data_IF_946530627251
#
_entry.id   IF_946530627251
#
_cell.length_a   1.000
_cell.length_b   1.000
_cell.length_c   1.000
_cell.angle_alpha   90.00
_cell.angle_beta   90.00
_cell.angle_gamma   90.00
#
_symmetry.space_group_name_H-M   'P 1'
#
loop_
_entity.id
_entity.type
_entity.pdbx_description
1 polymer ?
#
# COMPACT_ATOMS: atom_id res chain seq x y z
N UNK A 1 -16.24 5.32 12.15
CA UNK A 1 -14.72 5.48 11.69
C UNK A 1 -14.59 5.20 10.54
N UNK A 2 -14.23 5.97 9.81
CA UNK A 2 -13.90 5.78 8.10
C UNK A 2 -12.11 4.55 8.37
N UNK A 3 -11.97 3.71 7.00
CA UNK A 3 -11.13 2.46 7.17
C UNK A 3 -10.63 2.78 5.55
N UNK A 4 -9.34 2.82 5.89
CA UNK A 4 -8.24 2.69 4.54
C UNK A 4 -7.98 1.34 4.62
N UNK A 5 -7.73 0.56 3.51
CA UNK A 5 -7.60 -0.95 3.90
C UNK A 5 -6.19 -0.81 2.87
N UNK A 6 -5.29 -1.20 3.26
CA UNK A 6 -4.10 -1.40 2.42
C UNK A 6 -3.84 -2.78 2.03
N UNK A 7 -3.59 -3.70 1.28
CA UNK A 7 -2.93 -5.32 1.40
C UNK A 7 -2.20 -5.36 0.62
N UNK A 8 -0.76 -5.83 0.74
CA UNK A 8 0.35 -6.31 0.40
C UNK A 8 0.43 -7.82 -0.20
N UNK A 9 0.99 -7.70 -1.11
CA UNK A 9 1.08 -9.07 -1.60
C UNK A 9 2.90 -9.26 -1.94
N UNK A 10 3.32 -10.77 -2.00
CA UNK A 10 4.54 -10.49 -1.94
C UNK A 10 4.83 -10.43 -3.54
N UNK A 11 6.06 -9.44 -3.37
CA UNK A 11 6.81 -8.87 -4.38
C UNK A 11 8.53 -9.30 -4.60
N UNK A 12 8.92 -9.75 -3.83
CA UNK A 12 10.38 -10.01 -3.25
C UNK A 12 11.32 -8.47 -3.27
N UNK A 13 10.65 -7.90 -2.58
CA UNK A 13 11.17 -6.13 -2.33
C UNK A 13 10.56 -5.60 -1.24
N UNK A 14 11.23 -4.72 -0.34
CA UNK A 14 10.18 -4.29 0.69
C UNK A 14 9.39 -3.30 0.05
N UNK A 15 7.93 -3.01 0.36
CA UNK A 15 7.45 -2.36 -0.14
C UNK A 15 7.07 -0.78 1.29
N UNK A 16 6.30 -0.05 0.72
CA UNK A 16 6.30 1.21 1.65
C UNK A 16 4.86 1.60 1.57
N UNK A 17 4.05 2.16 2.30
CA UNK A 17 3.06 3.10 2.60
C UNK A 17 3.09 4.21 3.36
N UNK A 18 2.54 5.45 3.35
CA UNK A 18 2.54 6.19 4.22
C UNK A 18 1.11 6.52 5.41
N UNK A 19 1.51 6.65 6.31
CA UNK A 19 0.53 6.33 7.50
C UNK A 19 -0.56 7.78 7.14
N UNK A 20 -1.65 7.49 6.93
CA UNK A 20 -2.64 8.15 6.55
C UNK A 20 -3.26 9.55 7.59
N UNK A 21 -2.94 11.08 6.93
CA UNK A 21 -3.97 12.17 8.06
C UNK A 21 -5.18 11.45 8.72
N UNK A 22 -4.94 11.54 10.00
CA UNK A 22 -5.79 11.34 10.97
C UNK A 22 -5.88 9.95 11.65
N UNK A 23 -5.13 8.94 11.19
CA UNK A 23 -4.97 8.05 11.59
C UNK A 23 -5.21 7.79 13.21
N UNK A 24 -6.00 7.27 13.97
CA UNK A 24 -5.80 6.96 15.42
C UNK A 24 -5.51 5.64 16.01
N UNK A 25 -5.90 4.52 15.05
CA UNK A 25 -5.66 3.41 14.96
C UNK A 25 -5.31 2.53 13.84
N UNK A 26 -4.41 1.59 13.63
CA UNK A 26 -4.23 0.50 12.64
C UNK A 26 -4.51 -0.37 12.92
N UNK A 27 -4.85 -1.65 12.06
CA UNK A 27 -5.29 -3.20 12.51
C UNK A 27 -4.30 -3.63 11.75
N UNK A 28 -3.89 -4.86 11.96
CA UNK A 28 -3.02 -5.65 10.57
C UNK A 28 -3.13 -6.86 11.02
N UNK A 29 -3.01 -7.67 9.81
CA UNK A 29 -2.84 -9.21 9.63
C UNK A 29 -2.12 -9.24 8.65
N UNK A 30 -1.50 -10.43 9.26
CA UNK A 30 0.07 -11.23 8.48
C UNK A 30 0.18 -12.05 8.66
N UNK A 31 0.20 -12.73 7.22
CA UNK A 31 0.58 -14.33 6.79
C UNK A 31 2.00 -14.31 6.65
N UNK A 32 2.69 -15.31 7.33
CA UNK A 32 4.15 -15.66 6.89
C UNK A 32 4.24 -16.06 5.37
N UNK A 33 5.48 -16.65 4.80
CA UNK A 33 5.72 -17.41 3.36
C UNK A 33 5.47 -18.81 4.00
N UNK A 34 5.50 -19.86 3.41
CA UNK A 34 5.28 -21.34 3.73
C UNK A 34 6.24 -22.23 3.43
N UNK A 35 7.27 -23.12 3.60
CA UNK A 35 8.07 -23.75 3.37
C UNK A 35 7.94 -24.60 2.40
N UNK A 36 8.62 -25.23 1.25
CA UNK A 36 8.78 -26.01 0.46
C UNK A 36 8.66 -27.59 0.91
N UNK A 37 8.02 -28.35 -0.10
CA UNK A 37 8.01 -29.77 0.10
C UNK A 37 9.06 -30.14 -0.29
N UNK A 38 9.95 -31.36 0.41
CA UNK A 38 10.87 -32.08 0.25
C UNK A 38 10.87 -32.64 -1.22
N UNK A 39 11.92 -33.14 -1.63
CA UNK A 39 11.87 -34.00 -2.88
C UNK A 39 11.51 -35.88 -3.04
N UNK A 40 10.94 -36.37 -3.89
CA UNK A 40 10.69 -37.83 -3.26
C UNK A 40 11.42 -38.31 -3.81
N UNK A 41 11.78 -39.52 -3.45
CA UNK A 41 12.94 -40.88 -4.32
C UNK A 41 12.16 -42.19 -4.65
N UNK A 42 12.65 -43.40 -5.21
CA UNK A 42 12.16 -44.22 -5.44
C UNK A 42 11.32 -44.91 -3.95
N UNK A 43 11.65 -45.08 -2.79
CA UNK A 43 11.22 -45.33 -1.75
C UNK A 43 10.09 -44.75 -0.83
N UNK A 44 9.82 -43.45 -1.48
CA UNK A 44 8.50 -42.56 -0.85
C UNK A 44 8.48 -41.38 -1.22
N UNK A 45 7.53 -40.77 -0.54
CA UNK A 45 7.47 -38.94 -1.25
C UNK A 45 8.27 -38.17 -0.08
N UNK A 46 8.78 -37.31 -0.62
CA UNK A 46 9.45 -36.26 0.44
C UNK A 46 8.44 -35.52 1.30
N UNK A 47 8.90 -35.22 2.66
CA UNK A 47 7.76 -34.36 3.30
C UNK A 47 7.54 -33.29 2.60
N UNK A 48 6.11 -32.81 3.39
CA UNK A 48 5.27 -31.68 3.20
C UNK A 48 5.81 -30.42 4.00
N UNK A 49 6.43 -29.01 3.50
CA UNK A 49 6.40 -27.83 3.97
C UNK A 49 5.88 -27.48 4.86
N UNK A 50 6.06 -26.78 6.01
CA UNK A 50 5.01 -26.35 7.35
C UNK A 50 3.99 -25.05 6.32
N UNK A 51 3.33 -24.37 6.95
CA UNK A 51 2.18 -23.45 6.66
C UNK A 51 2.76 -22.24 7.19
N UNK A 52 2.66 -21.12 6.94
CA UNK A 52 3.46 -20.28 7.53
C UNK A 52 2.68 -19.77 8.44
N UNK A 53 2.87 -19.03 9.93
CA UNK A 53 1.94 -18.43 10.41
C UNK A 53 1.09 -16.98 10.30
N UNK A 54 0.20 -16.61 11.42
CA UNK A 54 -0.63 -15.73 11.32
C UNK A 54 -0.20 -14.78 12.36
N UNK A 55 -0.32 -13.60 12.54
CA UNK A 55 -0.23 -12.26 13.44
C UNK A 55 -1.32 -11.58 13.05
N UNK A 56 -1.84 -11.25 14.25
CA UNK A 56 -2.79 -9.98 14.26
C UNK A 56 -3.22 -9.14 15.32
N UNK A 57 -3.01 -7.56 15.06
CA UNK A 57 -3.09 -6.54 15.90
C UNK A 57 -4.32 -5.84 16.08
N UNK A 58 -5.51 -5.75 16.45
CA UNK A 58 -6.43 -4.90 16.26
C UNK A 58 -6.24 -3.31 17.48
N UNK A 59 -6.67 -2.27 16.64
CA UNK A 59 -6.25 -0.81 17.18
C UNK A 59 -4.82 -0.46 18.12
N UNK A 60 -3.75 -0.80 17.42
CA UNK A 60 -2.49 -0.67 17.43
C UNK A 60 -2.93 1.29 17.41
N UNK A 61 -2.37 1.38 18.73
CA UNK A 61 -2.71 3.34 18.45
C UNK A 61 -1.67 3.70 17.84
N UNK A 62 -2.18 4.75 16.77
CA UNK A 62 -1.03 5.71 15.89
C UNK A 62 -1.06 7.05 16.98
N UNK A 63 0.48 7.03 16.98
CA UNK A 63 0.84 8.66 17.58
C UNK A 63 0.74 9.97 16.47
N UNK A 64 0.65 11.21 16.51
CA UNK A 64 0.60 12.26 15.82
C UNK A 64 2.07 12.25 15.35
N UNK A 65 3.13 11.63 15.94
CA UNK A 65 4.20 11.67 15.37
C UNK A 65 4.63 10.51 14.83
N UNK A 66 3.89 9.69 14.68
CA UNK A 66 3.82 8.92 13.38
C UNK A 66 2.91 9.00 11.55
N UNK A 67 1.85 10.08 12.12
CA UNK A 67 1.22 10.71 11.12
C UNK A 67 2.00 11.18 9.65
N UNK A 68 2.11 10.46 8.68
CA UNK A 68 2.95 10.69 7.26
C UNK A 68 4.55 9.93 7.93
N UNK A 69 4.76 9.46 8.46
CA UNK A 69 5.79 8.59 8.82
C UNK A 69 5.36 7.67 7.77
N UNK A 70 7.01 6.66 7.28
CA UNK A 70 6.36 5.64 6.17
C UNK A 70 6.46 4.09 7.19
N UNK A 71 5.43 3.68 6.69
CA UNK A 71 4.86 2.36 7.40
C UNK A 71 6.00 1.21 6.47
N UNK A 72 6.56 0.51 6.47
CA UNK A 72 7.60 -0.44 5.63
C UNK A 72 6.81 -2.06 5.82
N UNK A 73 6.69 -2.37 4.61
CA UNK A 73 6.06 -4.35 4.74
C UNK A 73 6.91 -4.54 4.09
N UNK A 74 7.65 -5.66 4.50
CA UNK A 74 8.35 -7.16 3.23
C UNK A 74 6.95 -8.25 3.39
N UNK A 75 6.64 -8.69 2.68
CA UNK A 75 6.00 -9.78 2.87
C UNK A 75 7.00 -10.95 2.51
N UNK A 76 6.60 -11.99 3.02
CA UNK A 76 7.52 -13.32 3.23
C UNK A 76 7.13 -14.11 1.62
N UNK A 77 7.85 -14.60 1.25
CA UNK A 77 7.91 -15.12 0.12
C UNK A 77 7.56 -16.88 0.08
N UNK A 78 7.17 -17.35 -0.32
CA UNK A 78 6.75 -19.41 -0.09
C UNK A 78 8.91 -19.91 -0.59
N UNK A 79 8.71 -20.91 0.41
CA UNK A 79 10.38 -21.93 0.22
C UNK A 79 10.15 -22.38 -1.12
N UNK A 80 11.05 -22.79 -2.16
CA UNK A 80 10.89 -23.69 -3.00
C UNK A 80 11.01 -25.08 -2.96
N UNK A 81 10.33 -26.18 -3.60
CA UNK A 81 10.63 -27.14 -3.13
C UNK A 81 11.86 -28.04 -3.33
N UNK A 82 12.51 -29.45 -2.82
CA UNK A 82 13.46 -29.88 -3.04
C UNK A 82 13.38 -30.57 -4.55
N UNK A 83 14.46 -30.92 -5.24
CA UNK A 83 14.64 -31.68 -6.10
C UNK A 83 14.68 -33.19 -5.93
N UNK A 84 14.64 -34.20 -7.07
CA UNK A 84 14.53 -35.58 -6.81
C UNK A 84 15.83 -36.22 -7.82
N UNK A 85 16.03 -36.93 -7.43
CA UNK A 85 16.80 -37.64 -7.96
C UNK A 85 18.77 -37.04 -7.13
N UNK A 86 19.94 -38.12 -7.26
CA UNK A 86 21.18 -38.22 -6.71
C UNK A 86 21.78 -36.88 -7.16
N UNK A 87 22.26 -36.16 -6.19
CA UNK A 87 22.53 -34.62 -6.36
C UNK A 87 21.84 -33.34 -6.80
N UNK A 88 20.44 -33.59 -6.43
CA UNK A 88 19.68 -32.79 -6.71
C UNK A 88 19.76 -31.46 -5.90
N UNK A 89 19.51 -30.45 -6.23
CA UNK A 89 19.28 -28.89 -5.56
C UNK A 89 18.41 -29.48 -4.10
N UNK A 90 18.70 -28.18 -2.86
CA UNK A 90 17.71 -28.53 -1.99
C UNK A 90 17.03 -26.94 -2.97
N UNK A 91 15.83 -27.10 -2.31
CA UNK A 91 14.88 -26.12 -3.01
C UNK A 91 14.91 -24.53 -1.92
N UNK A 92 14.68 -23.71 -2.90
CA UNK A 92 15.66 -22.27 -2.83
C UNK A 92 14.43 -21.51 -1.21
N UNK A 93 15.36 -20.44 -0.47
CA UNK A 93 14.28 -19.91 0.30
C UNK A 93 13.69 -19.07 0.21
N UNK A 94 13.08 -18.87 0.92
CA UNK A 94 11.92 -17.93 0.52
C UNK A 94 12.28 -16.67 1.23
N UNK A 95 12.13 -15.40 -0.01
CA UNK A 95 12.61 -14.10 0.49
C UNK A 95 11.48 -13.21 1.30
N UNK A 96 12.60 -12.13 2.23
CA UNK A 96 12.10 -11.38 2.61
C UNK A 96 12.90 -10.24 2.66
N UNK A 97 12.59 -9.22 4.10
CA UNK A 97 14.12 -8.14 4.33
C UNK A 97 14.93 -9.19 4.86
N UNK A 98 16.00 -7.98 4.50
CA UNK A 98 17.18 -8.90 5.39
C UNK A 98 16.86 -9.29 6.58
N UNK A 99 17.25 -10.40 7.35
CA UNK A 99 17.47 -11.05 8.65
C UNK A 99 15.93 -11.56 8.70
N UNK A 100 14.73 -11.53 7.62
CA UNK A 100 13.65 -12.72 7.91
C UNK A 100 13.25 -13.81 7.23
N UNK A 101 14.48 -13.71 5.41
CA UNK A 101 14.44 -14.75 4.87
C UNK A 101 14.33 -15.99 5.50
N UNK A 102 13.71 -17.35 4.89
CA UNK A 102 13.97 -18.90 5.17
C UNK A 102 15.45 -18.98 4.63
N UNK A 103 15.79 -20.34 5.01
CA UNK A 103 16.87 -20.93 5.15
C UNK A 103 16.67 -21.46 3.61
N UNK A 104 17.77 -22.07 2.84
CA UNK A 104 17.69 -22.77 1.72
C UNK A 104 17.45 -24.44 2.05
N UNK A 105 16.80 -25.37 1.66
CA UNK A 105 17.14 -26.85 1.63
C UNK A 105 17.86 -27.27 1.46
N UNK A 106 18.86 -28.58 1.84
CA UNK A 106 20.02 -29.23 2.09
C UNK A 106 19.65 -30.29 0.45
N UNK A 107 20.91 -30.01 -0.43
CA UNK A 107 20.94 -30.93 -1.26
C UNK A 107 20.82 -32.43 -0.73
N UNK A 108 20.26 -33.29 -2.16
CA UNK A 108 20.23 -34.80 -2.05
C UNK A 108 21.52 -35.53 -1.98
N UNK A 109 21.11 -36.49 -1.50
CA UNK A 109 22.80 -37.33 -1.51
C UNK A 109 23.30 -37.82 -2.69
N UNK A 110 24.61 -37.89 -3.26
CA UNK A 110 25.08 -38.19 -4.82
C UNK A 110 24.58 -39.38 -5.22
N UNK A 111 23.98 -40.13 -4.63
CA UNK A 111 23.19 -41.55 -5.17
C UNK A 111 21.63 -41.77 -5.52
N UNK A 112 21.55 -42.38 -6.91
CA UNK A 112 20.97 -42.13 -7.79
C UNK A 112 19.23 -41.81 -7.25
N UNK A 113 18.82 -42.45 -5.93
CA UNK A 113 17.87 -42.40 -5.52
C UNK A 113 17.37 -41.74 -4.29
N UNK A 114 17.75 -40.22 -4.22
CA UNK A 114 17.68 -39.54 -3.05
C UNK A 114 17.06 -38.26 -3.55
N UNK A 115 16.16 -37.57 -2.27
CA UNK A 115 15.39 -36.28 -2.43
C UNK A 115 16.35 -35.32 -1.61
N UNK A 116 15.85 -34.18 -2.14
CA UNK A 116 16.58 -32.92 -1.87
C UNK A 116 15.70 -32.30 -0.55
N UNK A 117 16.03 -31.44 0.23
CA UNK A 117 14.97 -30.46 1.56
C UNK A 117 14.79 -29.70 0.60
N UNK A 118 13.55 -29.49 1.21
CA UNK A 118 12.41 -28.02 0.87
C UNK A 118 13.00 -27.13 1.37
N UNK A 119 12.91 -25.86 1.15
CA UNK A 119 13.82 -24.24 1.23
C UNK A 119 12.39 -23.56 1.95
N UNK A 120 13.08 -22.99 3.58
CA UNK A 120 11.84 -22.30 4.42
C UNK A 120 11.65 -21.39 3.65
N UNK A 121 10.11 -20.78 4.01
CA UNK A 121 9.28 -19.25 3.90
C UNK A 121 10.00 -18.43 4.42
N UNK A 122 9.73 -17.07 3.83
CA UNK A 122 10.34 -16.03 4.81
C UNK A 122 9.06 -15.28 5.49
N UNK A 123 9.56 -14.57 6.51
CA UNK A 123 8.63 -14.08 7.76
C UNK A 123 7.99 -12.74 6.68
N UNK A 124 6.74 -12.31 6.77
CA UNK A 124 6.46 -11.04 6.95
C UNK A 124 5.93 -10.29 7.78
N UNK A 125 6.49 -8.96 8.22
CA UNK A 125 7.42 -8.13 8.73
C UNK A 125 7.00 -6.80 8.35
N UNK A 126 6.42 -5.94 9.35
CA UNK A 126 6.18 -4.28 9.58
C UNK A 126 6.36 -3.66 10.18
N UNK A 127 6.88 -2.35 10.00
CA UNK A 127 7.97 -1.86 10.47
C UNK A 127 7.31 -0.15 10.54
N UNK A 128 7.28 0.66 11.48
CA UNK A 128 7.09 1.80 11.45
C UNK A 128 8.22 2.50 12.33
N UNK A 129 8.58 3.80 11.13
CA UNK A 129 9.60 4.35 11.35
C UNK A 129 10.98 3.63 11.97
N UNK A 130 11.07 2.57 10.99
CA UNK A 130 12.53 1.89 10.89
C UNK A 130 12.07 0.66 12.64
N UNK A 131 11.10 0.99 13.44
CA UNK A 131 10.49 -0.27 14.31
C UNK A 131 10.20 -1.45 13.65
N UNK A 132 10.37 -2.26 14.25
CA UNK A 132 9.91 -3.77 13.86
C UNK A 132 8.00 -3.70 15.18
N UNK A 133 7.47 -3.93 14.48
CA UNK A 133 5.79 -3.67 15.09
C UNK A 133 5.51 -5.09 15.25
N UNK A 134 5.52 -6.03 13.92
CA UNK A 134 4.78 -7.08 14.03
C UNK A 134 5.80 -8.10 13.19
N UNK A 135 5.80 -9.23 13.29
CA UNK A 135 6.04 -10.62 12.50
C UNK A 135 5.46 -11.67 12.18
N UNK A 136 5.02 -12.14 11.60
CA UNK A 136 4.12 -13.64 11.04
C UNK A 136 5.52 -14.57 10.31
N UNK A 137 5.87 -15.60 11.66
CA UNK A 137 7.31 -16.24 11.05
C UNK A 137 6.86 -17.14 10.25
N UNK A 138 7.75 -17.56 9.01
CA UNK A 138 7.86 -18.09 7.43
C UNK A 138 7.54 -19.67 8.40
N UNK A 139 6.93 -20.79 7.40
CA UNK A 139 6.70 -22.05 7.47
C UNK A 139 8.17 -22.83 7.38
N UNK A 140 8.47 -23.92 7.94
CA UNK A 140 9.79 -24.82 7.43
C UNK A 140 10.05 -25.49 6.24
N UNK A 141 11.10 -26.05 6.05
CA UNK A 141 11.07 -26.60 4.51
C UNK A 141 10.73 -28.36 4.90
N UNK A 142 10.17 -29.24 4.18
CA UNK A 142 10.02 -30.19 4.38
C UNK A 142 11.25 -31.11 3.63
N UNK A 143 11.74 -32.54 4.40
CA UNK A 143 12.74 -32.88 4.08
C UNK A 143 12.85 -33.75 2.86
N UNK A 144 13.82 -34.01 2.35
CA UNK A 144 13.62 -34.98 1.20
C UNK A 144 13.60 -36.46 1.63
N UNK A 145 13.17 -37.48 0.75
CA UNK A 145 13.01 -39.00 0.84
C UNK A 145 14.37 -39.39 0.61
N UNK A 146 14.89 -41.01 1.36
CA UNK A 146 15.61 -41.57 0.69
C UNK A 146 15.22 -42.80 0.58
N UNK A 147 15.98 -43.69 0.19
CA UNK A 147 15.48 -45.31 -0.16
C UNK A 147 14.61 -46.30 0.53
N UNK A 148 14.83 -45.91 1.93
CA UNK A 148 14.62 -47.16 2.85
C UNK A 148 13.22 -46.60 3.77
N UNK A 149 13.19 -45.28 3.89
CA UNK A 149 12.14 -44.10 4.21
C UNK A 149 11.91 -42.70 3.70
N UNK A 150 10.63 -41.95 3.76
CA UNK A 150 9.86 -40.72 3.73
C UNK A 150 10.58 -39.80 4.53
N UNK A 151 11.17 -38.64 3.76
CA UNK A 151 10.76 -37.25 4.38
C UNK A 151 10.17 -36.67 4.67
N UNK A 152 10.51 -36.60 6.55
CA UNK A 152 9.78 -36.28 7.75
C UNK A 152 9.09 -34.52 7.23
N UNK A 153 8.16 -34.35 7.15
CA UNK A 153 7.18 -33.31 7.43
C UNK A 153 8.17 -31.93 8.18
N UNK A 154 8.43 -30.52 7.58
CA UNK A 154 8.31 -29.22 8.27
C UNK A 154 7.34 -29.33 9.23
N UNK A 155 7.76 -28.82 10.48
CA UNK A 155 7.42 -28.43 11.80
C UNK A 155 6.94 -26.85 11.52
N UNK A 156 5.97 -26.75 11.86
CA UNK A 156 5.25 -25.51 12.70
C UNK A 156 5.46 -25.23 14.15
N UNK A 157 6.51 -25.79 14.37
CA UNK A 157 7.05 -24.83 15.95
C UNK A 157 7.75 -23.40 15.93
N UNK A 158 6.99 -23.16 16.37
CA UNK A 158 7.73 -21.38 16.98
C UNK A 158 9.16 -21.92 17.64
N UNK A 159 10.18 -21.17 17.21
CA UNK A 159 11.72 -21.95 17.64
C UNK A 159 11.83 -20.62 18.24
N UNK A 160 11.73 -19.99 18.76
CA UNK A 160 12.82 -18.68 19.32
C UNK A 160 14.44 -19.19 19.35
N UNK A 161 15.29 -18.20 18.73
CA UNK A 161 16.99 -18.09 19.22
C UNK A 161 17.87 -17.22 18.93
N UNK A 162 16.99 -16.05 18.34
CA UNK A 162 17.96 -14.68 18.21
C UNK A 162 17.13 -14.38 16.45
N UNK A 163 16.67 -12.84 16.80
CA UNK A 163 16.50 -12.54 15.25
C UNK A 163 17.55 -12.43 14.26
N UNK A 164 17.71 -13.91 13.41
CA UNK A 164 18.01 -14.27 12.69
C UNK A 164 17.18 -14.83 11.57
N UNK A 165 17.63 -15.10 10.36
CA UNK A 165 17.19 -15.72 8.99
C UNK A 165 17.03 -16.74 9.11
N UNK A 166 15.81 -17.85 8.68
CA UNK A 166 15.83 -19.48 8.99
C UNK A 166 17.67 -19.48 8.42
N UNK A 167 17.57 -20.78 9.16
CA UNK A 167 18.85 -21.73 9.09
C UNK A 167 18.89 -22.32 7.79
N UNK A 168 19.74 -22.97 6.96
CA UNK A 168 19.86 -23.42 5.82
C UNK A 168 19.85 -24.85 6.23
N UNK A 169 19.37 -26.11 5.15
CA UNK A 169 18.83 -27.56 5.52
C UNK A 169 20.29 -27.92 5.89
N UNK A 170 20.57 -29.29 6.23
CA UNK A 170 21.77 -29.96 6.39
C UNK A 170 21.75 -30.58 4.72
N UNK A 171 22.44 -30.80 4.46
CA UNK A 171 22.86 -31.92 2.89
C UNK A 171 22.01 -33.49 3.36
N UNK A 172 22.07 -34.12 2.42
CA UNK A 172 21.71 -35.48 2.31
C UNK A 172 23.25 -36.18 2.66
N UNK A 173 23.77 -37.10 4.00
CA UNK A 173 24.92 -37.48 4.19
C UNK A 173 25.10 -39.09 3.08
N UNK A 174 25.96 -38.59 2.55
CA UNK A 174 26.90 -39.74 1.62
C UNK A 174 27.77 -40.81 2.87
N UNK A 175 27.52 -41.82 3.06
CA UNK A 175 28.27 -42.41 3.53
C UNK A 175 28.58 -44.02 2.53
N UNK A 176 27.36 -44.01 1.59
CA UNK A 176 27.54 -45.79 0.65
C UNK A 176 25.78 -45.60 1.05
N UNK A 177 24.73 -45.11 1.05
CA UNK A 177 23.41 -44.81 0.72
C UNK A 177 22.54 -43.72 -0.15
N UNK A 178 21.37 -43.61 0.19
CA UNK A 178 20.79 -42.74 -0.90
C UNK A 178 19.94 -41.74 0.44
N UNK A 179 20.63 -41.06 1.10
CA UNK A 179 20.46 -40.20 2.21
C UNK A 179 19.50 -38.71 1.30
N UNK A 180 18.29 -38.75 2.17
CA UNK A 180 17.70 -37.55 1.98
C UNK A 180 18.04 -36.37 2.41
N UNK A 181 17.86 -34.90 1.86
CA UNK A 181 18.32 -34.25 2.38
C UNK A 181 17.42 -33.20 3.13
N UNK A 182 18.05 -32.36 4.53
CA UNK A 182 17.35 -31.91 5.35
C UNK A 182 16.45 -30.68 4.89
N UNK A 183 15.27 -30.57 5.48
CA UNK A 183 14.33 -29.22 5.32
C UNK A 183 15.23 -28.37 5.60
N UNK A 184 14.80 -26.92 5.36
CA UNK A 184 15.39 -25.99 5.91
C UNK A 184 14.59 -24.86 6.72
N UNK A 185 14.90 -23.91 7.84
CA UNK A 185 14.08 -23.36 8.63
C UNK A 185 13.67 -22.69 8.25
N UNK A 186 12.06 -21.88 8.43
CA UNK A 186 11.75 -20.88 8.54
C UNK A 186 12.79 -19.52 8.90
N UNK A 187 11.73 -18.08 8.51
CA UNK A 187 12.27 -16.86 9.10
C UNK A 187 11.26 -16.84 9.46
N UNK A 188 11.54 -15.48 10.53
CA UNK A 188 10.95 -15.10 11.89
C UNK A 188 11.83 -13.97 12.52
N UNK A 189 10.87 -13.82 13.32
CA UNK A 189 11.20 -12.84 14.37
C UNK A 189 12.74 -13.39 15.07
N UNK A 190 12.30 -14.36 15.23
CA UNK A 190 13.73 -15.66 15.33
C UNK A 190 13.62 -16.40 14.27
N UNK A 191 14.50 -17.21 13.59
CA UNK A 191 14.48 -17.67 12.29
C UNK A 191 14.48 -19.43 13.16
N UNK A 192 13.85 -20.04 12.05
CA UNK A 192 13.18 -21.58 12.71
C UNK A 192 15.17 -22.45 12.61
N UNK A 193 15.10 -23.55 12.99
CA UNK A 193 16.50 -24.43 13.25
C UNK A 193 16.08 -25.26 11.22
N UNK A 194 17.33 -25.51 11.08
CA UNK A 194 16.94 -26.32 10.14
C UNK A 194 17.23 -28.01 10.56
N UNK A 195 16.10 -28.62 9.85
CA UNK A 195 16.29 -30.58 9.87
C UNK A 195 17.86 -31.00 9.31
N UNK A 196 17.65 -31.89 9.99
CA UNK A 196 19.37 -32.77 9.42
C UNK A 196 18.87 -33.73 7.88
N UNK A 197 20.02 -33.87 7.48
CA UNK A 197 19.91 -34.42 6.24
C UNK A 197 19.72 -36.04 6.55
N UNK A 198 19.66 -37.35 6.04
CA UNK A 198 19.27 -38.24 6.15
C UNK A 198 20.77 -39.18 6.04
N UNK A 199 21.08 -40.27 6.80
CA UNK A 199 22.17 -40.84 6.67
C UNK A 199 22.14 -42.31 6.08
N UNK A 200 22.77 -42.72 5.21
CA UNK A 200 22.65 -44.64 4.50
C UNK A 200 21.17 -44.35 3.71
N UNK A 201 20.37 -45.25 3.75
CA UNK A 201 18.77 -44.90 2.86
C UNK A 201 17.84 -44.17 3.84
N UNK A 202 18.09 -43.64 4.74
CA UNK A 202 16.75 -42.67 5.62
C UNK A 202 17.06 -41.39 5.04
N UNK A 203 15.40 -41.12 4.91
CA UNK A 203 15.08 -39.86 4.43
C UNK A 203 15.23 -38.87 5.95
N UNK A 204 15.66 -37.47 5.51
CA UNK A 204 16.07 -36.31 6.17
C UNK A 204 15.21 -35.65 7.52
N UNK A 205 15.06 -34.95 8.07
CA UNK A 205 13.87 -34.58 8.52
C UNK A 205 14.05 -32.87 8.47
N UNK A 206 12.63 -32.79 8.57
CA UNK A 206 11.77 -31.54 8.18
C UNK A 206 12.64 -30.07 9.27
N UNK A 207 12.74 -28.88 8.33
CA UNK A 207 13.01 -27.73 9.41
C UNK A 207 11.71 -27.38 9.66
N UNK A 208 11.82 -26.08 10.67
CA UNK A 208 11.14 -25.93 12.05
C UNK A 208 10.81 -24.45 11.23
N UNK A 209 9.84 -23.68 11.64
CA UNK A 209 8.90 -22.49 11.81
C UNK A 209 9.75 -21.65 11.88
N UNK A 210 9.85 -20.07 11.56
CA UNK A 210 10.03 -19.07 12.36
C UNK A 210 9.09 -18.65 13.45
N UNK A 211 9.48 -17.83 14.39
CA UNK A 211 8.74 -17.32 15.23
C UNK A 211 7.97 -15.95 14.96
N UNK A 212 6.89 -15.94 15.70
CA UNK A 212 6.17 -14.50 15.61
C UNK A 212 6.75 -13.79 16.63
N UNK A 213 6.57 -12.17 16.23
CA UNK A 213 6.51 -11.05 16.96
C UNK A 213 5.17 -10.85 16.92
N UNK A 214 4.87 -10.62 17.93
CA UNK A 214 3.37 -10.40 18.47
C UNK A 214 3.00 -8.71 19.16
N UNK A 215 2.35 -8.06 18.51
CA UNK A 215 2.30 -6.37 19.13
C UNK A 215 1.72 -6.88 21.10
N UNK A 216 1.87 -5.92 21.58
CA UNK A 216 0.88 -6.00 23.24
C UNK A 216 -0.67 -6.07 22.46
N UNK A 217 -1.15 -6.64 23.29
CA UNK A 217 -2.30 -7.13 23.14
C UNK A 217 -2.95 -7.87 21.79
N UNK A 218 -1.92 -7.87 20.88
CA UNK A 218 -1.95 -8.93 19.91
C UNK A 218 -2.80 -10.53 19.92
N UNK A 219 -2.61 -11.56 19.07
CA UNK A 219 -3.07 -12.75 18.60
C UNK A 219 -1.86 -13.01 17.78
N UNK A 220 -1.26 -14.31 17.90
CA UNK A 220 -1.38 -15.44 16.69
C UNK A 220 -1.80 -16.45 17.08
N UNK A 221 -1.85 -16.78 15.62
CA UNK A 221 -2.06 -18.60 14.80
C UNK A 221 -0.92 -19.09 14.16
N UNK A 222 -0.91 -20.12 14.73
CA UNK A 222 0.34 -20.58 14.28
C UNK A 222 0.06 -22.30 13.00
N UNK A 223 0.68 -22.03 12.45
CA UNK A 223 -0.05 -22.86 11.03
C UNK A 223 0.25 -24.85 11.98
N UNK A 224 -0.91 -25.79 10.67
CA UNK A 224 -0.64 -26.46 10.91
C UNK A 224 -0.80 -27.78 10.12
N UNK A 225 0.54 -28.40 9.97
CA UNK A 225 0.77 -29.31 8.45
C UNK A 225 0.84 -28.26 7.32
N UNK A 226 0.13 -28.34 6.43
CA UNK A 226 -0.23 -27.58 5.15
C UNK A 226 -0.98 -26.48 5.56
N UNK A 227 -1.26 -26.30 7.06
CA UNK A 227 -2.77 -25.37 6.23
C UNK A 227 -2.53 -23.80 7.03
N UNK A 228 -2.09 -22.75 6.75
CA UNK A 228 -2.09 -21.30 7.68
C UNK A 228 -2.80 -21.38 8.88
N UNK A 229 -1.84 -20.86 9.40
CA UNK A 229 -2.77 -19.81 10.41
C UNK A 229 -3.59 -18.39 10.47
N UNK A 230 -4.76 -18.48 10.93
CA UNK A 230 -5.44 -17.11 10.94
C UNK A 230 -6.40 -17.60 9.75
N UNK A 231 -6.58 -18.53 8.73
CA UNK A 231 -7.68 -19.08 8.07
C UNK A 231 -8.70 -18.61 7.97
N UNK A 232 -9.34 -18.10 9.13
CA UNK A 232 -11.06 -17.80 9.53
C UNK A 232 -10.73 -16.12 9.27
N UNK A 233 -10.00 -15.83 9.31
CA UNK A 233 -10.04 -14.04 9.34
C UNK A 233 -10.15 -13.26 8.40
N UNK A 234 -11.18 -12.36 8.27
CA UNK A 234 -12.08 -11.80 6.99
C UNK A 234 -11.24 -10.91 5.71
N UNK A 235 -9.56 -11.20 6.29
CA UNK A 235 -8.90 -10.85 5.22
C UNK A 235 -7.90 -11.45 4.80
N UNK A 236 -8.20 -13.11 5.15
CA UNK A 236 -7.72 -14.43 4.63
C UNK A 236 -8.09 -14.59 2.95
N UNK A 237 -7.09 -15.32 2.12
CA UNK A 237 -7.57 -15.57 1.05
C UNK A 237 -7.04 -16.85 0.88
N UNK A 238 -7.61 -17.82 0.14
CA UNK A 238 -7.35 -18.86 -0.29
C UNK A 238 -5.83 -18.81 -0.59
N UNK A 239 -5.30 -20.20 -0.45
CA UNK A 239 -3.82 -20.22 -1.48
C UNK A 239 -2.78 -19.48 -0.80
N UNK A 240 -2.99 -18.83 0.59
CA UNK A 240 -1.82 -17.64 0.84
C UNK A 240 -1.45 -18.83 2.28
N UNK A 241 -0.21 -18.90 2.09
CA UNK A 241 0.72 -19.41 3.39
C UNK A 241 0.45 -20.78 3.21
N UNK A 242 -0.29 -21.32 2.34
CA UNK A 242 -0.36 -22.83 2.12
C UNK A 242 1.37 -23.34 2.28
N UNK A 243 1.50 -24.97 2.98
CA UNK A 243 2.72 -25.65 2.78
C UNK A 243 2.67 -26.43 1.68
N UNK A 244 4.12 -26.44 0.92
CA UNK A 244 4.32 -27.15 -0.37
C UNK A 244 3.82 -28.74 -0.15
N UNK A 245 3.55 -29.35 -0.93
CA UNK A 245 3.49 -30.78 -0.72
C UNK A 245 4.48 -31.15 -1.29
N UNK A 246 4.78 -32.50 -1.14
CA UNK A 246 6.47 -33.21 -1.92
C UNK A 246 6.48 -32.18 -3.11
N UNK A 247 7.92 -32.00 -3.15
CA UNK A 247 8.47 -31.15 -4.75
C UNK A 247 8.07 -29.88 -4.73
N UNK A 248 7.01 -29.52 -4.42
CA UNK A 248 6.09 -28.26 -4.27
C UNK A 248 6.80 -27.50 -3.47
N UNK A 249 6.70 -26.09 -4.24
CA UNK A 249 6.83 -24.81 -3.60
C UNK A 249 5.33 -24.65 -2.34
N UNK A 250 5.82 -23.82 -1.32
CA UNK A 250 5.28 -23.01 -0.44
C UNK A 250 4.83 -22.42 -1.05
N UNK A 251 3.97 -21.68 -0.86
CA UNK A 251 3.07 -20.48 -0.73
C UNK A 251 3.43 -18.72 -0.45
N UNK A 252 3.34 -17.83 -1.02
CA UNK A 252 3.36 -16.85 -0.63
C UNK A 252 2.78 -16.13 0.68
N UNK A 253 3.09 -15.84 1.47
CA UNK A 253 2.37 -14.72 2.73
C UNK A 253 1.87 -13.17 1.66
N UNK A 254 1.44 -12.60 3.09
CA UNK A 254 0.47 -11.30 2.57
C UNK A 254 0.38 -10.61 4.10
N UNK A 255 0.33 -9.15 3.55
CA UNK A 255 -0.08 -8.38 4.92
C UNK A 255 -1.44 -7.31 4.26
N UNK A 256 -1.99 -7.56 5.30
CA UNK A 256 -3.23 -6.20 5.41
C UNK A 256 -3.20 -5.14 6.58
N UNK A 257 -3.30 -4.07 6.14
CA UNK A 257 -3.37 -2.84 6.87
C UNK A 257 -4.46 -2.39 7.28
N UNK A 258 -5.12 -1.78 7.86
CA UNK A 258 -6.48 -1.60 7.77
C UNK A 258 -6.01 -0.29 9.00
N UNK A 259 -5.94 1.27 8.05
CA UNK A 259 -5.82 2.80 8.96
C UNK A 259 -7.61 2.97 9.65
N UNK A 260 -7.55 3.18 10.70
CA UNK A 260 -8.56 3.60 11.38
C UNK A 260 -8.72 5.11 11.27
N UNK A 261 -9.68 5.48 10.52
CA UNK A 261 -9.17 7.08 11.22
C UNK A 261 -10.31 7.94 11.68
N UNK A 262 -9.83 8.41 13.28
CA UNK A 262 -10.85 8.95 13.78
C UNK A 262 -11.15 10.68 13.23
N UNK A 263 -12.18 10.95 14.05
CA UNK A 263 -12.85 12.73 13.33
C UNK A 263 -11.87 13.27 14.34
N UNK A 264 -10.53 14.29 14.29
CA UNK A 264 -10.19 14.83 15.12
C UNK A 264 -10.88 16.39 15.14
N UNK A 265 -11.69 16.64 16.29
CA UNK A 265 -12.05 17.55 16.31
C UNK A 265 -12.68 17.67 18.30
N UNK A 266 -12.38 18.33 18.94
CA UNK A 266 -13.27 18.85 19.75
C UNK A 266 -14.32 19.70 20.39
N UNK A 267 -15.36 19.49 20.87
CA UNK A 267 -16.10 21.17 21.30
C UNK A 267 -16.00 20.90 22.97
N UNK A 268 -16.72 21.87 23.25
CA UNK A 268 -16.80 22.10 24.45
C UNK A 268 -18.31 22.52 25.06
N UNK A 269 -18.79 21.15 25.73
CA UNK A 269 -20.08 21.34 26.40
C UNK A 269 -19.88 21.11 28.00
N UNK A 270 -20.69 22.18 28.89
CA UNK A 270 -20.84 22.41 29.90
C UNK A 270 -19.19 22.54 30.62
N UNK A 271 -18.63 23.09 30.18
CA UNK A 271 -16.76 23.41 30.58
C UNK A 271 -16.35 22.59 30.03
N UNK A 272 -16.31 21.05 29.74
CA UNK A 272 -15.55 20.52 29.26
C UNK A 272 -15.32 20.05 28.36
N UNK A 273 -14.31 20.11 27.09
CA UNK A 273 -13.59 19.86 25.98
C UNK A 273 -14.10 18.34 25.50
N UNK A 274 -14.94 17.54 24.90
CA UNK A 274 -15.25 16.55 24.36
C UNK A 274 -14.99 16.34 22.74
N UNK A 275 -14.83 14.96 22.29
CA UNK A 275 -13.87 14.41 20.88
C UNK A 275 -15.42 14.46 20.45
N UNK A 276 -15.38 14.94 18.99
CA UNK A 276 -16.14 15.02 18.49
C UNK A 276 -15.76 13.33 17.68
N UNK A 277 -16.99 12.21 18.05
CA UNK A 277 -16.59 11.38 17.49
C UNK A 277 -17.63 11.05 15.92
N UNK A 278 -18.65 12.10 15.67
CA UNK A 278 -19.39 11.99 14.56
C UNK A 278 -20.03 13.52 14.69
N UNK A 279 -20.09 13.68 13.39
CA UNK A 279 -20.65 14.97 13.11
C UNK A 279 -22.12 14.77 12.42
N UNK A 280 -23.00 15.29 11.98
CA UNK A 280 -24.46 15.72 11.04
C UNK A 280 -24.80 16.38 10.73
N UNK A 281 -25.35 16.59 9.77
CA UNK A 281 -25.79 18.12 9.29
C UNK A 281 -27.53 17.57 8.50
N UNK A 282 -28.29 18.49 8.71
CA UNK A 282 -29.65 17.95 8.00
C UNK A 282 -30.20 18.82 6.95
N UNK A 283 -30.17 18.20 5.88
CA UNK A 283 -30.41 18.86 4.34
C UNK A 283 -31.47 18.04 3.87
N UNK A 284 -32.63 18.62 3.21
CA UNK A 284 -33.57 18.16 2.72
C UNK A 284 -34.38 17.36 3.47
N UNK A 285 -34.05 17.42 4.86
CA UNK A 285 -35.24 16.48 5.75
C UNK A 285 -34.16 15.26 6.27
N UNK A 286 -33.12 14.88 5.75
CA UNK A 286 -32.51 13.75 5.84
C UNK A 286 -30.84 14.46 6.54
N UNK A 287 -30.33 13.49 7.82
CA UNK A 287 -29.35 13.94 7.97
C UNK A 287 -28.00 12.90 7.32
N UNK A 288 -27.63 14.07 6.79
CA UNK A 288 -25.78 13.54 6.25
C UNK A 288 -24.37 14.08 7.27
N UNK A 289 -23.88 12.91 7.13
CA UNK A 289 -22.68 12.95 8.09
C UNK A 289 -21.88 14.22 7.49
N UNK A 290 -21.25 14.59 8.27
CA UNK A 290 -19.93 15.87 8.24
C UNK A 290 -18.43 14.84 8.18
N UNK A 291 -18.11 14.97 6.55
CA UNK A 291 -16.80 14.09 7.00
C UNK A 291 -15.63 14.91 6.83
N UNK A 292 -15.61 16.20 7.21
CA UNK A 292 -14.46 17.05 7.43
C UNK A 292 -15.50 18.66 7.40
N UNK A 293 -14.86 19.51 8.53
CA UNK A 293 -15.12 21.06 9.01
C UNK A 293 -13.78 21.80 9.12
N UNK A 294 -14.23 22.81 8.25
CA UNK A 294 -12.70 24.01 8.60
C UNK A 294 -13.61 25.40 9.70
N UNK A 295 -12.34 25.39 10.22
CA UNK A 295 -12.91 27.32 10.83
C UNK A 295 -11.96 28.31 10.48
N UNK A 296 -12.30 29.21 9.94
CA UNK A 296 -11.34 30.50 9.39
C UNK A 296 -10.88 30.99 10.99
N UNK A 297 -9.13 31.29 11.17
CA UNK A 297 -8.89 31.95 12.62
C UNK A 297 -7.54 32.69 11.86
N UNK A 298 -7.76 34.19 11.89
CA UNK A 298 -6.80 35.18 11.63
C UNK A 298 -6.43 35.28 9.87
N UNK A 299 -7.79 35.13 9.07
CA UNK A 299 -8.14 34.84 7.78
C UNK A 299 -7.60 33.75 6.85
N UNK A 300 -6.90 32.46 7.69
CA UNK A 300 -6.93 31.70 7.03
C UNK A 300 -7.97 30.39 7.82
N UNK A 301 -8.25 29.44 6.54
CA UNK A 301 -9.15 28.42 7.01
C UNK A 301 -7.98 27.13 7.51
N UNK A 302 -8.51 26.67 8.96
CA UNK A 302 -8.17 25.55 9.51
C UNK A 302 -8.95 24.17 9.93
N UNK A 303 -8.59 23.41 9.55
CA UNK A 303 -9.09 22.36 9.50
C UNK A 303 -9.82 21.76 11.33
N UNK A 304 -10.77 21.52 11.41
CA UNK A 304 -11.58 21.27 13.13
C UNK A 304 -11.51 20.14 13.40
N UNK A 305 -12.11 19.14 11.94
CA UNK A 305 -12.14 18.03 12.21
C UNK A 305 -11.88 17.16 10.44
N UNK A 306 -11.27 16.00 10.09
CA UNK A 306 -10.83 15.62 9.01
C UNK A 306 -11.41 14.01 9.25
N UNK A 307 -12.45 13.03 8.57
CA UNK A 307 -12.79 12.29 8.38
C UNK A 307 -11.67 10.80 8.03
N UNK A 308 -10.50 11.58 7.91
CA UNK A 308 -9.27 10.69 7.59
C UNK A 308 -9.91 10.42 5.94
N UNK A 309 -10.88 10.73 5.20
CA UNK A 309 -10.36 11.35 3.55
C UNK A 309 -10.04 12.98 3.76
N UNK A 310 -8.59 12.72 3.49
CA UNK A 310 -8.35 14.08 3.11
C UNK A 310 -9.26 14.46 1.45
N UNK A 311 -9.73 15.52 2.35
CA UNK A 311 -11.22 16.05 1.03
C UNK A 311 -10.30 17.10 0.34
N UNK A 312 -9.09 17.58 0.59
CA UNK A 312 -8.15 18.33 0.05
C UNK A 312 -6.70 17.64 -1.23
N UNK A 313 -6.57 16.16 -0.39
CA UNK A 313 -5.54 15.67 -0.90
C UNK A 313 -6.39 14.33 -1.75
N UNK A 314 -7.44 14.34 -1.67
CA UNK A 314 -8.52 13.14 -2.58
C UNK A 314 -9.97 13.92 -3.70
N UNK A 315 -10.26 14.62 -3.41
CA UNK A 315 -10.66 15.75 -4.30
C UNK A 315 -9.76 16.46 -4.97
N UNK A 316 -9.45 15.60 -6.14
CA UNK A 316 -8.24 16.37 -7.03
C UNK A 316 -6.95 17.17 -7.07
N UNK A 317 -6.04 16.02 -6.23
CA UNK A 317 -4.51 16.44 -6.42
C UNK A 317 -4.29 17.26 -5.89
N UNK A 318 -4.93 17.87 -4.96
CA UNK A 318 -4.24 18.84 -3.88
C UNK A 318 -2.67 18.07 -3.16
N UNK A 319 -1.95 18.47 -3.90
CA UNK A 319 -0.46 17.80 -3.69
C UNK A 319 0.30 18.54 -2.35
N UNK A 320 0.43 17.69 -1.56
CA UNK A 320 0.89 17.88 -0.12
C UNK A 320 2.20 18.91 -0.13
N UNK A 321 2.02 20.38 0.22
CA UNK A 321 2.44 21.29 0.41
C UNK A 321 3.92 21.19 1.36
N UNK A 322 4.21 19.91 1.42
CA UNK A 322 5.72 19.36 1.68
C UNK A 322 6.83 18.64 0.91
N UNK A 323 7.03 19.69 -0.32
CA UNK A 323 8.28 19.29 -1.20
C UNK A 323 9.11 18.41 -0.61
N UNK A 324 9.03 17.36 -0.81
CA UNK A 324 10.95 16.69 -1.05
C UNK A 324 10.74 16.67 -2.55
N UNK A 325 12.08 17.43 -2.98
CA UNK A 325 12.41 17.38 -4.06
C UNK A 325 13.21 16.17 -4.57
N UNK A 326 12.53 15.63 -5.61
CA UNK A 326 13.42 14.48 -6.33
C UNK A 326 13.15 15.13 -7.74
N UNK A 327 14.26 15.62 -8.11
CA UNK A 327 14.67 16.25 -9.23
C UNK A 327 14.12 14.54 -10.24
N UNK A 328 13.05 14.24 -11.10
CA UNK A 328 12.48 13.62 -11.65
C UNK A 328 11.42 14.93 -12.88
N UNK A 329 11.77 14.85 -14.50
CA UNK A 329 10.93 15.98 -14.65
C UNK A 329 9.93 15.81 -15.06
N UNK A 330 9.03 16.73 -14.77
CA UNK A 330 7.91 17.20 -15.08
C UNK A 330 6.45 16.34 -15.32
N UNK A 331 5.91 16.58 -14.79
CA UNK A 331 4.08 15.83 -15.04
C UNK A 331 3.35 16.68 -13.75
N UNK A 332 3.05 17.99 -13.68
CA UNK A 332 2.20 18.69 -12.90
C UNK A 332 0.97 17.69 -13.09
N UNK A 333 0.27 17.15 -12.37
CA UNK A 333 -0.79 17.21 -12.07
C UNK A 333 -1.54 18.24 -12.16
N UNK A 334 -1.97 18.92 -13.23
CA UNK A 334 -2.81 19.99 -13.40
C UNK A 334 -4.35 20.68 -13.37
N UNK A 335 -5.13 20.50 -12.20
CA UNK A 335 -6.39 21.52 -12.18
C UNK A 335 -5.73 22.84 -12.34
N UNK A 336 -6.78 23.71 -13.40
CA UNK A 336 -6.85 24.80 -13.55
C UNK A 336 -6.49 26.03 -12.54
N UNK A 337 -5.40 26.69 -12.18
CA UNK A 337 -5.01 27.38 -11.21
C UNK A 337 -5.27 29.14 -11.54
N UNK A 338 -4.93 30.35 -10.90
CA UNK A 338 -4.80 31.38 -11.25
C UNK A 338 -4.22 32.06 -9.43
N UNK A 339 -3.09 33.56 -9.96
CA UNK A 339 -2.72 33.99 -8.99
C UNK A 339 -3.46 34.76 -8.38
N UNK A 340 -3.11 35.26 -7.10
CA UNK A 340 -4.08 36.34 -6.27
C UNK A 340 -4.13 37.43 -7.04
N UNK A 341 -5.21 37.90 -7.28
CA UNK A 341 -5.70 39.31 -7.46
C UNK A 341 -6.16 38.82 -8.87
N UNK A 342 -6.16 37.90 -9.75
CA UNK A 342 -6.73 38.05 -10.64
C UNK A 342 -8.68 37.79 -10.56
N UNK A 343 -9.25 39.13 -10.91
CA UNK A 343 -10.21 39.21 -10.94
C UNK A 343 -11.35 38.46 -11.87
N UNK A 344 -12.45 37.74 -11.28
CA UNK A 344 -13.20 36.76 -11.55
C UNK A 344 -14.74 37.59 -12.14
N UNK A 345 -15.29 37.35 -12.73
CA UNK A 345 -16.43 38.24 -13.25
C UNK A 345 -17.92 37.37 -12.65
N UNK A 346 -18.01 38.01 -11.85
CA UNK A 346 -19.56 37.54 -11.23
C UNK A 346 -20.67 37.62 -12.06
N UNK A 347 -21.92 36.76 -11.48
CA UNK A 347 -23.01 36.96 -12.41
C UNK A 347 -23.84 38.15 -12.10
N UNK A 348 -23.07 39.15 -11.21
CA UNK A 348 -23.98 40.27 -11.11
C UNK A 348 -23.39 41.14 -12.07
N UNK A 349 -22.30 41.05 -12.58
CA UNK A 349 -21.31 41.76 -13.74
C UNK A 349 -20.19 42.33 -12.78
N UNK A 350 -19.98 42.32 -11.59
CA UNK A 350 -18.92 43.00 -10.60
C UNK A 350 -18.10 41.81 -10.45
N UNK A 351 -16.67 42.63 -10.36
CA UNK A 351 -15.25 41.85 -10.49
C UNK A 351 -14.78 41.11 -8.97
N UNK A 352 -14.43 40.18 -8.30
CA UNK A 352 -13.95 39.88 -7.37
C UNK A 352 -12.78 39.22 -7.40
N UNK A 353 -11.34 39.64 -6.72
CA UNK A 353 -10.32 38.76 -6.41
C UNK A 353 -10.61 37.26 -6.30
N UNK A 354 -9.67 36.29 -7.03
CA UNK A 354 -9.48 34.79 -7.50
C UNK A 354 -10.20 34.25 -5.95
N UNK A 355 -8.86 34.55 -5.09
CA UNK A 355 -8.61 34.50 -3.54
C UNK A 355 -10.03 34.86 -2.16
N UNK A 356 -10.60 35.79 -3.06
CA UNK A 356 -11.72 35.79 -2.31
C UNK A 356 -13.01 35.08 -2.78
N UNK A 357 -13.33 34.48 -4.11
CA UNK A 357 -14.11 33.50 -4.40
C UNK A 357 -14.76 32.87 -3.18
N UNK A 358 -15.60 32.41 -2.94
CA UNK A 358 -16.39 31.58 -1.71
C UNK A 358 -17.21 30.86 -1.86
N UNK A 359 -17.19 29.53 -1.27
CA UNK A 359 -18.61 29.13 -1.82
C UNK A 359 -19.59 29.12 -1.39
N UNK A 360 -20.81 29.59 -2.84
CA UNK A 360 -22.03 29.88 -2.65
C UNK A 360 -22.03 31.54 -3.38
N UNK A 361 -20.48 31.94 -3.48
CA UNK A 361 -20.96 32.15 -4.58
C UNK A 361 -21.44 32.41 -6.12
N UNK A 362 -21.97 33.25 -7.04
CA UNK A 362 -22.45 33.22 -8.35
C UNK A 362 -21.12 33.73 -9.42
N UNK A 363 -20.56 33.14 -9.82
CA UNK A 363 -19.77 33.67 -11.31
C UNK A 363 -20.46 33.83 -12.50
N UNK A 364 -19.95 34.73 -13.35
CA UNK A 364 -20.53 34.88 -14.71
C UNK A 364 -20.08 33.61 -15.56
N UNK A 365 -21.34 32.97 -16.36
CA UNK A 365 -21.91 31.52 -16.90
C UNK A 365 -21.30 30.76 -16.43
N UNK A 366 -20.59 30.41 -15.02
CA UNK A 366 -20.05 29.31 -13.95
C UNK A 366 -20.84 28.88 -13.42
N UNK A 367 -21.77 29.46 -12.89
CA UNK A 367 -23.29 29.26 -11.68
C UNK A 367 -22.42 29.28 -10.30
N UNK A 368 -23.13 28.71 -9.28
CA UNK A 368 -22.53 28.90 -8.62
C UNK A 368 -21.58 27.96 -7.93
N UNK A 369 -20.31 28.38 -7.15
CA UNK A 369 -19.29 28.31 -6.62
C UNK A 369 -19.93 27.22 -5.48
N UNK A 370 -19.29 25.91 -5.85
CA UNK A 370 -19.27 24.70 -4.84
C UNK A 370 -18.26 23.95 -4.15
N UNK A 371 -17.41 24.95 -4.57
CA UNK A 371 -15.71 24.23 -4.20
C UNK A 371 -15.11 25.68 -4.38
N UNK A 372 -13.65 25.88 -3.60
CA UNK A 372 -12.55 26.62 -3.39
C UNK A 372 -11.43 25.74 -2.91
N UNK A 373 -10.12 26.10 -3.73
CA UNK A 373 -8.83 25.86 -3.59
C UNK A 373 -7.85 26.67 -3.34
N UNK A 374 -6.77 26.27 -3.08
CA UNK A 374 -5.33 27.01 -2.65
C UNK A 374 -4.29 26.04 -3.28
N UNK A 375 -2.99 26.21 -4.04
CA UNK A 375 -2.20 25.48 -4.38
C UNK A 375 -0.86 25.95 -4.32
N UNK A 376 0.47 25.58 -4.77
CA UNK A 376 1.42 26.18 -4.60
C UNK A 376 2.10 25.14 -6.16
N UNK A 377 2.29 25.89 -7.21
CA UNK A 377 2.84 25.28 -8.35
C UNK A 377 3.97 25.90 -8.72
N UNK A 378 4.57 25.35 -9.87
CA UNK A 378 6.43 25.74 -10.47
C UNK A 378 5.97 26.03 -11.79
N UNK A 379 4.49 26.06 -12.42
CA UNK A 379 4.58 26.09 -13.72
C UNK A 379 3.42 27.21 -14.29
N UNK A 380 4.15 28.86 -13.45
CA UNK A 380 3.22 29.71 -14.40
C UNK A 380 3.41 30.10 -15.27
N UNK A 381 2.00 30.79 -16.37
CA UNK A 381 2.37 30.90 -17.38
C UNK A 381 1.48 32.45 -17.43
N UNK A 382 1.66 33.42 -18.38
CA UNK A 382 1.30 34.43 -18.45
C UNK A 382 0.42 34.40 -20.04
N UNK A 383 -0.81 34.66 -19.73
CA UNK A 383 -1.90 34.15 -21.09
C UNK A 383 -2.87 35.73 -20.87
N UNK A 384 -2.20 36.31 -21.70
CA UNK A 384 -2.86 37.75 -22.55
C UNK A 384 -3.06 38.70 -20.88
N UNK A 385 -1.65 38.52 -20.17
CA UNK A 385 -2.36 39.45 -18.80
C UNK A 385 -2.88 38.40 -17.90
N UNK A 386 -2.95 36.93 -18.21
CA UNK A 386 -3.84 36.99 -16.97
C UNK A 386 -2.45 35.73 -16.58
N UNK A 387 -2.10 35.90 -15.35
CA UNK A 387 -1.73 34.90 -14.37
C UNK A 387 -2.01 33.42 -14.25
N UNK A 388 -1.75 32.28 -14.94
CA UNK A 388 -2.62 31.01 -14.68
C UNK A 388 -1.41 30.02 -14.53
N UNK A 389 -1.95 28.63 -14.40
CA UNK A 389 -0.92 27.21 -14.48
C UNK A 389 -0.86 27.06 -16.30
N UNK A 390 0.49 26.25 -16.11
CA UNK A 390 0.06 26.10 -17.74
C UNK A 390 -0.73 25.23 -18.04
N UNK A 391 -1.42 23.76 -17.14
CA UNK A 391 -2.12 23.14 -17.65
C UNK A 391 -3.23 23.17 -17.88
N UNK A 392 -4.03 25.06 -17.21
CA UNK A 392 -5.00 25.16 -17.46
C UNK A 392 -4.99 25.71 -18.94
N UNK A 393 -6.85 24.66 -18.88
CA UNK A 393 -7.76 24.65 -19.96
C UNK A 393 -8.21 26.28 -20.31
N UNK A 394 -7.61 26.18 -21.67
CA UNK A 394 -8.26 27.78 -22.10
C UNK A 394 -8.82 27.58 -23.84
N UNK A 395 -10.61 27.96 -24.16
CA UNK A 395 -10.74 28.16 -24.87
C UNK A 395 -10.16 29.03 -25.80
N UNK A 396 -9.40 29.27 -27.03
CA UNK A 396 -8.96 29.74 -27.85
C UNK A 396 -9.46 29.17 -29.43
N UNK A 397 -9.90 30.57 -30.51
CA UNK A 397 -10.61 29.94 -31.52
C UNK A 397 -11.35 29.31 -31.77
N UNK A 398 -12.44 28.82 -30.47
CA UNK A 398 -13.46 27.82 -30.39
C UNK A 398 -12.83 26.83 -30.07
N UNK A 399 -11.79 26.30 -29.56
CA UNK A 399 -11.33 24.91 -29.57
C UNK A 399 -10.56 25.09 -28.06
N UNK A 400 -10.56 24.19 -27.00
CA UNK A 400 -9.61 23.96 -25.59
C UNK A 400 -8.60 23.17 -26.14
N UNK A 401 -7.39 23.85 -25.22
CA UNK A 401 -6.17 23.46 -25.29
C UNK A 401 -6.25 24.19 -23.83
N UNK A 402 -4.53 23.57 -23.44
CA UNK A 402 -3.97 24.58 -22.36
C UNK A 402 -3.31 25.25 -22.51
N UNK A 403 -3.14 26.20 -21.80
CA UNK A 403 -2.37 27.24 -21.60
C UNK A 403 -0.30 27.44 -22.43
N UNK A 404 -0.35 26.00 -21.89
CA UNK A 404 1.16 25.71 -21.79
C UNK A 404 1.22 25.28 -23.41
N UNK A 405 0.61 24.77 -23.96
CA UNK A 405 0.06 24.67 -25.51
C UNK A 405 -0.34 25.92 -26.12
N UNK A 406 -0.70 27.18 -25.46
CA UNK A 406 -1.11 27.88 -26.82
C UNK A 406 0.03 28.83 -26.99
N UNK A 407 0.05 29.40 -27.81
CA UNK A 407 1.06 30.38 -28.68
C UNK A 407 0.93 31.46 -28.32
N UNK A 408 -0.09 31.93 -27.60
CA UNK A 408 -0.44 32.93 -26.62
C UNK A 408 -0.21 33.01 -24.88
N UNK A 409 0.29 32.03 -24.42
CA UNK A 409 1.13 31.41 -23.31
C UNK A 409 2.25 31.45 -23.37
N UNK A 410 2.75 31.71 -22.37
CA UNK A 410 4.83 32.37 -21.98
C UNK A 410 5.07 32.11 -20.53
N UNK A 411 5.58 31.45 -20.72
CA UNK A 411 6.14 30.74 -19.32
C UNK A 411 6.68 31.33 -18.64
N UNK A 412 6.38 31.44 -17.01
CA UNK A 412 7.10 32.71 -16.03
C UNK A 412 8.36 32.39 -15.50
N UNK A 413 8.65 31.24 -15.74
CA UNK A 413 9.75 30.35 -14.78
C UNK A 413 9.14 29.63 -14.10
N UNK A 414 10.21 28.75 -13.50
CA UNK A 414 9.80 27.19 -12.22
C UNK A 414 9.66 28.06 -10.91
N UNK A 415 9.51 29.42 -10.58
CA UNK A 415 9.66 29.61 -8.78
C UNK A 415 8.07 29.01 -8.63
N UNK A 416 8.02 28.32 -7.66
CA UNK A 416 6.98 28.25 -6.86
C UNK A 416 6.07 29.33 -6.13
N UNK A 417 5.16 29.19 -6.57
CA UNK A 417 3.85 30.23 -6.69
C UNK A 417 2.51 30.03 -5.83
N UNK A 418 1.96 30.40 -4.98
CA UNK A 418 0.73 30.45 -4.55
C UNK A 418 -0.24 30.78 -5.57
N UNK A 419 -1.36 29.81 -5.98
CA UNK A 419 -2.45 30.07 -6.50
C UNK A 419 -3.92 29.81 -5.89
N UNK A 420 -5.02 30.15 -6.73
CA UNK A 420 -5.99 29.85 -6.12
C UNK A 420 -7.07 29.27 -7.26
N UNK A 421 -8.03 28.60 -6.90
CA UNK A 421 -9.33 27.88 -8.15
C UNK A 421 -10.31 28.11 -7.12
N UNK A 422 -11.30 27.52 -8.06
CA UNK A 422 -12.82 27.27 -7.39
C UNK A 422 -13.07 26.29 -8.41
N UNK A 423 -14.05 25.34 -8.33
CA UNK A 423 -15.24 25.01 -8.90
C UNK A 423 -16.52 25.55 -9.09
N UNK A 424 -16.92 25.17 -9.80
CA UNK A 424 -18.77 25.94 -10.21
C UNK A 424 -19.22 24.98 -11.13
N UNK A 425 -20.72 25.48 -11.08
CA UNK A 425 -21.97 24.29 -11.29
C UNK A 425 -21.87 24.29 -13.09
N UNK A 426 -21.76 25.26 -13.77
CA UNK A 426 -21.06 24.90 -15.23
C UNK A 426 -19.60 24.84 -15.91
N UNK A 427 -18.62 24.63 -14.84
CA UNK A 427 -17.56 24.27 -15.37
C UNK A 427 -16.68 25.22 -15.83
N UNK A 428 -17.26 26.62 -15.90
CA UNK A 428 -16.63 27.74 -16.66
C UNK A 428 -16.17 29.23 -15.93
N UNK A 429 -15.16 29.76 -16.27
CA UNK A 429 -14.87 31.13 -15.59
C UNK A 429 -14.11 31.81 -16.76
N UNK A 430 -14.88 33.32 -16.64
CA UNK A 430 -14.45 34.14 -17.84
C UNK A 430 -14.06 35.14 -16.59
N UNK A 431 -12.49 35.91 -17.35
CA UNK A 431 -11.81 36.28 -17.12
C UNK A 431 -11.24 37.45 -18.43
N UNK A 432 -11.32 38.62 -18.24
CA UNK A 432 -10.91 39.39 -19.28
C UNK A 432 -11.88 39.02 -20.51
N UNK A 433 -13.24 38.93 -20.65
CA UNK A 433 -13.32 37.70 -22.20
C UNK A 433 -12.76 36.78 -22.51
N UNK A 434 -11.96 35.97 -21.65
CA UNK A 434 -11.04 34.58 -22.07
C UNK A 434 -12.24 33.66 -21.31
N UNK A 435 -12.47 32.57 -21.77
CA UNK A 435 -13.16 31.27 -21.08
C UNK A 435 -11.98 30.36 -20.86
N UNK A 436 -12.13 29.83 -19.70
CA UNK A 436 -11.35 28.94 -19.01
C UNK A 436 -12.45 28.06 -18.51
N UNK A 437 -11.87 26.61 -18.22
CA UNK A 437 -12.17 25.59 -17.39
C UNK A 437 -12.24 26.14 -15.96
N UNK A 438 -13.17 25.54 -14.99
CA UNK A 438 -12.91 25.33 -13.91
C UNK A 438 -11.99 24.56 -13.10
N UNK A 439 -11.62 24.25 -12.00
CA UNK A 439 -10.81 23.18 -11.61
C UNK A 439 -11.24 21.94 -12.20
N UNK A 440 -12.70 21.06 -12.57
CA UNK A 440 -12.66 20.06 -12.77
C UNK A 440 -13.14 19.96 -13.82
N UNK A 441 -13.18 21.00 -15.23
CA UNK A 441 -12.60 20.82 -16.38
C UNK A 441 -13.87 20.07 -16.72
N UNK A 442 -14.64 19.33 -16.51
CA UNK A 442 -15.64 18.49 -17.64
C UNK A 442 -16.90 18.68 -16.85
N UNK A 443 -17.95 18.80 -17.39
CA UNK A 443 -19.19 18.96 -17.18
C UNK A 443 -19.89 17.46 -16.69
N UNK A 444 -19.35 16.53 -17.05
CA UNK A 444 -20.21 14.91 -16.89
C UNK A 444 -19.50 14.21 -15.46
N UNK A 445 -19.27 14.45 -14.52
CA UNK A 445 -18.55 14.03 -13.31
C UNK A 445 -19.25 12.39 -12.81
N UNK A 446 -20.17 12.14 -13.35
CA UNK A 446 -20.93 11.24 -12.90
C UNK A 446 -19.98 9.31 -12.93
N UNK A 447 -19.31 9.40 -13.87
CA UNK A 447 -17.81 8.60 -14.08
C UNK A 447 -17.12 8.75 -12.83
N UNK A 448 -16.41 9.92 -12.73
CA UNK A 448 -15.40 10.26 -11.92
C UNK A 448 -15.39 9.92 -10.66
N UNK A 449 -17.00 9.81 -9.67
CA UNK A 449 -17.18 9.71 -8.67
C UNK A 449 -17.73 7.99 -8.58
N UNK A 450 -17.37 7.50 -9.73
CA UNK A 450 -17.62 5.85 -9.59
C UNK A 450 -16.96 5.11 -9.60
N UNK A 451 -16.03 5.80 -9.74
CA UNK A 451 -14.28 5.08 -10.36
C UNK A 451 -12.88 5.70 -9.05
N UNK A 452 -13.89 6.61 -8.14
CA UNK A 452 -12.59 7.23 -6.95
C UNK A 452 -12.11 6.00 -6.46
N UNK A 453 -11.99 4.70 -6.07
CA UNK A 453 -10.85 3.97 -5.74
C UNK A 453 -10.24 3.67 -6.05
N UNK A 454 -10.25 3.70 -7.85
CA UNK A 454 -8.86 3.07 -8.47
C UNK A 454 -7.91 4.45 -9.34
N UNK A 455 -8.81 5.13 -9.07
CA UNK A 455 -8.11 6.87 -9.09
C UNK A 455 -7.03 7.09 -8.65
N UNK A 456 -7.07 6.96 -6.51
CA UNK A 456 -5.96 6.45 -5.57
C UNK A 456 -4.91 5.80 -6.07
N UNK A 457 -4.95 4.73 -7.22
CA UNK A 457 -4.01 4.10 -6.80
C UNK A 457 -2.70 4.39 -8.31
N UNK A 458 -3.24 4.73 -9.49
CA UNK A 458 -2.64 5.23 -10.19
C UNK A 458 -2.55 6.76 -10.53
N UNK A 459 -2.75 7.88 -9.84
CA UNK A 459 -3.44 9.47 -10.59
C UNK A 459 -2.37 9.67 -10.97
N UNK A 460 -1.27 10.00 -11.23
CA UNK A 460 -0.32 10.27 -12.54
C UNK A 460 -0.63 10.04 -13.63
N UNK A 461 -1.31 8.44 -13.96
CA UNK A 461 -1.24 7.94 -15.24
C UNK A 461 -2.72 8.11 -15.58
N UNK A 462 -3.77 8.39 -14.35
CA UNK A 462 -4.71 9.01 -14.53
C UNK A 462 -5.42 9.95 -14.58
N UNK A 463 -4.59 11.39 -14.12
CA UNK A 463 -4.56 12.69 -14.41
C UNK A 463 -4.17 12.79 -15.86
N UNK A 464 -3.36 12.16 -17.23
CA UNK A 464 -2.83 12.49 -17.98
C UNK A 464 -3.88 11.92 -19.02
N UNK A 465 -4.79 10.88 -18.61
CA UNK A 465 -5.61 9.88 -19.68
C UNK A 465 -6.85 11.08 -19.33
N UNK A 466 -6.98 11.43 -18.41
CA UNK A 466 -8.88 12.36 -18.18
C UNK A 466 -8.37 13.82 -18.89
N UNK A 467 -7.23 14.15 -18.81
CA UNK A 467 -6.83 15.55 -19.28
C UNK A 467 -6.80 15.50 -21.31
N UNK A 468 -6.35 13.89 -21.55
CA UNK A 468 -6.66 13.97 -22.68
C UNK A 468 -7.63 13.22 -23.16
N UNK A 469 -8.54 12.79 -22.38
CA UNK A 469 -9.86 12.53 -22.92
C UNK A 469 -10.73 13.84 -22.38
N UNK A 470 -10.15 14.67 -21.75
CA UNK A 470 -11.16 16.20 -21.54
C UNK A 470 -10.97 16.87 -23.01
N UNK A 471 -9.64 16.93 -23.69
CA UNK A 471 -9.35 17.75 -24.67
C UNK A 471 -10.09 17.92 -26.19
N UNK A 472 -10.52 16.06 -26.02
CA UNK A 472 -11.24 15.29 -26.94
C UNK A 472 -12.54 16.01 -26.43
N UNK A 473 -13.35 15.65 -25.59
CA UNK A 473 -14.68 15.93 -25.22
C UNK A 473 -15.32 17.55 -25.24
N UNK A 474 -13.90 18.37 -24.64
CA UNK A 474 -14.26 19.78 -24.94
C UNK A 474 -14.26 20.09 -26.46
N UNK A 475 -13.44 19.47 -27.23
CA UNK A 475 -13.59 19.93 -28.82
C UNK A 475 -14.30 18.98 -29.83
N UNK A 476 -15.28 18.19 -29.09
CA UNK A 476 -16.14 17.55 -29.89
C UNK A 476 -17.65 18.12 -29.81
#
# INVERSE_FOLDING_TARGET
MAQVVKTFNYTGTLQQASIPPGTTSIDLYLWGGAGGGGGADRGGPGGTGAAGHHVKKTTLAISSAQINTTLEVAVGGGGGGGGSGGGAPGGSNGKSKTGFSGGQGGDAGPQPYSGAGGGGGGATVIHIDGTEIATAGGGGGGAGAGLSSDGTSGINANSATSNSPGTLGEDGKDHSGDGGGGGAGGGGNDGGKSGNGGSGDNGGTGGRSGSNLVPSSGSSSDGSGVTPGGTGESYYTSGVAVGGNPGGSGADGKAVVVFNIGVQGKFKVGGAWKDIEQAFFKVGGAWKQITAGYVKIGGAWKALFNSGVNFLSTAAGFGDANGSSSSGSGGSGGGGCFIAGTMITMSDGTLKPVEQVDIGDTVSVGGKVFATGKFLIDNLYDYNGIQVSGTHMVKEDGAWLRVEDSRLGKSLGDDEVVVYVFGNENRRIIINNTEFTDYFELSEQQELINHGEDIFSNWQDHDRQIHDKNVNILNA
#
